data_IF_722483095585
#
_entry.id   IF_722483095585
#
_cell.length_a   1.000
_cell.length_b   1.000
_cell.length_c   1.000
_cell.angle_alpha   90.00
_cell.angle_beta   90.00
_cell.angle_gamma   90.00
#
_symmetry.space_group_name_H-M   'P 1'
#
loop_
_entity.id
_entity.type
_entity.pdbx_description
1 polymer ?
#
# COMPACT_ATOMS: atom_id res chain seq x y z
N UNK A 1 8.00 24.29 -6.72
CA UNK A 1 9.02 23.61 -5.98
C UNK A 1 8.97 22.25 -6.52
N UNK A 2 10.14 21.92 -7.36
CA UNK A 2 9.87 20.43 -7.59
C UNK A 2 10.81 19.43 -6.32
N UNK A 3 9.86 18.81 -5.93
CA UNK A 3 10.64 17.78 -5.08
C UNK A 3 10.98 16.68 -5.57
N UNK A 4 12.76 16.46 -4.67
CA UNK A 4 13.76 15.77 -5.60
C UNK A 4 12.75 14.34 -5.15
N UNK A 5 13.03 13.54 -6.00
CA UNK A 5 12.75 12.12 -6.02
C UNK A 5 13.54 11.05 -5.56
N UNK A 6 14.64 11.42 -5.18
CA UNK A 6 15.49 10.84 -4.76
C UNK A 6 15.40 10.18 -3.01
N UNK A 7 14.49 11.35 -2.13
CA UNK A 7 14.54 11.07 -0.72
C UNK A 7 13.01 10.24 -0.82
N UNK A 8 12.21 10.37 -1.40
CA UNK A 8 11.04 9.46 -1.18
C UNK A 8 11.62 8.12 -1.83
N UNK A 9 12.73 7.81 -3.13
CA UNK A 9 12.99 6.25 -3.16
C UNK A 9 13.69 5.83 -2.25
N UNK A 10 14.69 6.76 -1.84
CA UNK A 10 15.71 6.39 -0.70
C UNK A 10 15.04 5.35 1.10
N UNK A 11 13.83 6.08 1.09
CA UNK A 11 12.96 5.63 2.32
C UNK A 11 12.36 4.51 2.06
N UNK A 12 12.02 3.92 0.51
CA UNK A 12 11.32 2.59 -0.08
C UNK A 12 12.32 1.96 0.15
N UNK A 13 13.71 1.99 -0.55
CA UNK A 13 14.37 0.92 -0.63
C UNK A 13 14.83 0.60 0.70
N UNK A 14 14.88 1.75 1.85
CA UNK A 14 15.09 1.08 3.31
C UNK A 14 13.90 0.41 3.89
N UNK A 15 12.59 0.47 3.73
CA UNK A 15 11.50 0.14 4.46
C UNK A 15 10.99 -1.51 3.53
N UNK A 16 11.69 -1.81 2.47
CA UNK A 16 12.53 -2.86 1.38
C UNK A 16 13.43 -3.90 2.32
N UNK A 17 14.48 -3.34 3.19
CA UNK A 17 15.51 -3.79 3.36
C UNK A 17 15.26 -3.77 5.09
N UNK A 18 14.11 -3.56 5.54
CA UNK A 18 13.49 -3.61 6.70
C UNK A 18 12.58 -4.21 7.18
N UNK A 19 12.39 -5.29 5.30
CA UNK A 19 10.79 -6.40 5.17
C UNK A 19 9.60 -5.50 5.80
N UNK A 20 9.73 -4.17 5.98
CA UNK A 20 8.24 -3.52 5.93
C UNK A 20 7.88 -3.22 4.63
N UNK A 21 7.09 -4.52 3.63
CA UNK A 21 6.56 -4.47 2.28
C UNK A 21 5.65 -3.55 2.33
N UNK A 22 4.65 -3.83 3.61
CA UNK A 22 3.46 -3.12 3.56
C UNK A 22 3.69 -2.05 3.12
N UNK A 23 4.33 -1.31 3.81
CA UNK A 23 4.74 0.12 3.62
C UNK A 23 5.50 0.42 3.20
N UNK A 24 6.02 -0.19 2.37
CA UNK A 24 7.29 -0.10 1.20
C UNK A 24 6.19 0.27 -0.17
N UNK A 25 5.02 -0.90 -0.16
CA UNK A 25 4.05 -0.90 -1.19
C UNK A 25 3.56 0.77 -1.08
N UNK A 26 2.88 0.32 -0.29
CA UNK A 26 1.58 1.59 0.37
C UNK A 26 2.74 3.18 -0.22
N UNK A 27 4.02 3.30 -0.24
CA UNK A 27 4.87 4.48 -0.26
C UNK A 27 4.70 4.52 -2.06
N UNK A 28 5.71 3.44 -2.13
CA UNK A 28 5.45 3.49 -4.00
C UNK A 28 3.84 4.03 -4.46
N UNK A 29 2.76 3.16 -4.31
CA UNK A 29 1.33 3.78 -4.58
C UNK A 29 1.36 5.15 -4.88
N UNK A 30 1.79 5.77 -3.47
CA UNK A 30 1.45 6.93 -3.33
C UNK A 30 2.30 8.21 -4.83
N UNK A 31 3.63 7.52 -4.61
CA UNK A 31 4.17 8.18 -5.90
C UNK A 31 3.71 8.15 -7.56
N UNK A 32 3.54 6.42 -7.53
CA UNK A 32 2.73 6.47 -8.64
C UNK A 32 1.92 6.76 -9.08
N UNK A 33 0.80 7.22 -8.37
CA UNK A 33 -0.50 7.68 -8.51
C UNK A 33 -1.15 8.22 -9.38
N UNK A 34 -0.08 8.67 -10.61
CA UNK A 34 -0.85 9.30 -12.02
C UNK A 34 0.26 8.60 -12.98
N UNK A 35 0.81 7.59 -12.68
CA UNK A 35 2.09 6.55 -13.57
C UNK A 35 1.44 5.53 -13.97
N UNK A 36 1.89 4.82 -14.95
CA UNK A 36 1.48 3.52 -16.15
C UNK A 36 2.05 2.35 -15.13
N UNK A 37 2.91 2.71 -13.85
CA UNK A 37 3.39 1.54 -12.87
C UNK A 37 2.67 1.32 -11.77
N UNK A 38 1.77 2.16 -11.73
CA UNK A 38 0.53 2.17 -10.29
C UNK A 38 0.06 0.63 -10.43
N UNK A 39 -0.89 0.04 -11.39
CA UNK A 39 -0.85 -1.04 -11.35
C UNK A 39 0.36 -2.39 -11.23
N UNK A 40 1.51 -2.29 -11.40
CA UNK A 40 2.38 -3.20 -10.76
C UNK A 40 3.05 -3.37 -8.97
N UNK A 41 2.59 -1.71 -9.12
CA UNK A 41 2.76 -1.86 -7.08
C UNK A 41 1.16 -2.58 -6.47
N UNK A 42 -0.06 -2.19 -7.23
CA UNK A 42 -1.00 -2.71 -6.70
C UNK A 42 -0.88 -4.32 -6.86
N UNK A 43 -0.48 -4.67 -7.87
CA UNK A 43 -0.42 -6.22 -8.37
C UNK A 43 0.78 -6.87 -7.37
N UNK A 44 1.77 -6.11 -6.27
CA UNK A 44 2.64 -6.12 -5.55
C UNK A 44 1.85 -6.49 -4.58
N UNK A 45 1.20 -5.57 -4.36
CA UNK A 45 -0.13 -5.42 -3.09
C UNK A 45 -0.80 -6.33 -2.75
N UNK A 46 -1.54 -6.80 -3.98
CA UNK A 46 -2.49 -8.00 -3.85
C UNK A 46 -1.80 -9.75 -3.87
N UNK A 47 -0.73 -9.56 -4.27
CA UNK A 47 0.38 -10.73 -3.85
C UNK A 47 1.03 -10.78 -2.69
N UNK A 48 1.18 -9.65 -2.02
CA UNK A 48 1.34 -9.49 -0.54
C UNK A 48 0.73 -10.10 0.45
N UNK A 49 -1.00 -9.60 0.17
CA UNK A 49 -1.92 -9.90 0.84
C UNK A 49 -2.32 -11.44 0.69
N UNK A 50 -2.17 -11.98 -0.26
CA UNK A 50 -2.66 -13.06 -0.48
C UNK A 50 -1.08 -14.34 0.13
N UNK A 51 0.20 -13.84 -0.22
CA UNK A 51 0.49 -14.34 1.15
C UNK A 51 0.63 -14.63 2.49
N UNK A 52 0.44 -13.71 3.00
CA UNK A 52 0.06 -13.32 4.33
C UNK A 52 -1.17 -13.99 4.69
N UNK A 53 -2.19 -14.55 3.69
CA UNK A 53 -3.24 -14.73 3.63
C UNK A 53 -2.71 -16.54 4.36
N UNK A 54 -2.49 -17.21 2.99
CA UNK A 54 -1.82 -18.28 3.19
C UNK A 54 -0.93 -18.67 4.35
N UNK A 55 0.40 -17.54 4.52
CA UNK A 55 0.65 -18.04 5.99
C UNK A 55 -0.23 -18.76 7.15
N UNK A 56 -1.23 -17.30 7.39
CA UNK A 56 -2.12 -17.46 8.36
C UNK A 56 -2.75 -19.01 8.28
N UNK A 57 -3.53 -19.25 7.38
CA UNK A 57 -4.53 -20.38 6.99
C UNK A 57 -3.19 -21.99 6.89
N UNK A 58 -1.72 -21.41 6.93
CA UNK A 58 -1.31 -22.69 6.67
C UNK A 58 -1.10 -23.16 5.38
N UNK A 59 -1.46 -22.61 4.31
CA UNK A 59 -2.06 -23.49 3.11
C UNK A 59 -0.21 -23.45 2.25
N UNK A 60 0.34 -22.85 2.64
CA UNK A 60 1.82 -22.27 2.03
C UNK A 60 2.96 -22.83 3.48
N UNK A 61 3.57 -23.40 2.91
CA UNK A 61 5.62 -23.37 4.19
C UNK A 61 5.83 -22.37 4.05
N UNK A 62 7.01 -22.22 4.67
CA UNK A 62 7.64 -21.61 5.07
C UNK A 62 8.66 -21.21 4.25
N UNK A 63 9.32 -21.80 3.20
CA UNK A 63 10.50 -21.77 2.33
C UNK A 63 9.66 -21.55 1.14
N UNK A 64 8.68 -21.85 0.82
CA UNK A 64 7.48 -21.21 -0.16
C UNK A 64 7.42 -19.80 0.09
N UNK A 65 7.38 -19.34 1.06
CA UNK A 65 6.58 -17.88 1.65
C UNK A 65 7.62 -17.09 1.68
N UNK A 66 9.00 -17.54 2.19
CA UNK A 66 10.21 -16.56 1.81
C UNK A 66 10.48 -16.56 0.15
N UNK A 67 10.65 -17.45 -0.45
CA UNK A 67 10.97 -17.43 -1.52
C UNK A 67 9.89 -16.41 -1.97
N UNK A 68 8.79 -16.37 -1.84
CA UNK A 68 7.06 -15.32 -2.42
C UNK A 68 7.49 -14.26 -1.71
N UNK A 69 7.99 -14.04 -0.54
CA UNK A 69 8.51 -12.84 0.39
C UNK A 69 9.63 -11.76 -0.40
N UNK A 70 10.89 -12.95 -0.82
CA UNK A 70 12.04 -12.31 -1.72
C UNK A 70 11.28 -11.84 -3.22
N UNK A 71 10.49 -12.83 -4.11
CA UNK A 71 10.20 -12.23 -5.21
C UNK A 71 9.60 -10.66 -5.45
N UNK A 72 8.89 -10.90 -3.87
CA UNK A 72 7.88 -9.32 -4.35
C UNK A 72 8.96 -8.17 -3.89
N UNK A 73 10.07 -8.30 -2.96
CA UNK A 73 10.73 -7.27 -2.33
C UNK A 73 11.38 -6.95 -4.24
N UNK A 74 12.27 -8.18 -4.55
CA UNK A 74 13.12 -7.71 -6.38
C UNK A 74 12.20 -6.88 -6.70
N UNK A 75 10.94 -7.36 -7.11
CA UNK A 75 9.93 -6.54 -7.85
C UNK A 75 9.64 -5.16 -7.58
N UNK A 76 9.43 -5.07 -6.02
CA UNK A 76 9.53 -3.56 -5.79
C UNK A 76 10.82 -2.56 -5.46
N UNK A 77 11.84 -3.22 -5.75
CA UNK A 77 13.24 -2.57 -6.09
C UNK A 77 13.32 -2.73 -7.37
N UNK A 78 12.97 -3.44 -8.59
CA UNK A 78 13.28 -3.48 -10.21
C UNK A 78 12.20 -1.75 -10.39
N UNK A 79 11.07 -2.05 -9.73
CA UNK A 79 10.42 -0.48 -9.78
C UNK A 79 10.94 0.85 -9.52
N UNK A 80 11.47 0.81 -8.15
CA UNK A 80 11.91 1.80 -7.53
C UNK A 80 13.51 2.51 -8.75
N UNK A 81 13.93 1.05 -8.89
CA UNK A 81 15.21 1.45 -9.95
C UNK A 81 14.70 1.93 -11.38
N UNK A 82 13.58 1.70 -11.88
CA UNK A 82 13.19 2.20 -12.65
C UNK A 82 12.92 3.61 -12.77
N UNK A 83 11.95 3.73 -11.45
CA UNK A 83 11.80 5.30 -11.61
C UNK A 83 12.84 6.34 -11.06
N UNK A 84 14.23 5.93 -10.77
CA UNK A 84 15.45 6.63 -10.59
C UNK A 84 16.05 6.60 -11.80
N UNK A 85 16.00 5.47 -13.01
CA UNK A 85 16.48 5.62 -14.73
C UNK A 85 15.88 6.95 -15.14
N UNK A 86 14.52 6.84 -15.01
CA UNK A 86 13.65 7.63 -15.64
C UNK A 86 13.54 9.36 -15.57
N UNK A 87 14.43 9.30 -14.41
CA UNK A 87 14.25 10.76 -13.77
C UNK A 87 12.67 11.31 -13.23
N UNK A 88 11.61 10.13 -12.80
CA UNK A 88 10.73 10.02 -12.96
C UNK A 88 9.63 12.09 -12.23
N UNK A 89 9.15 12.75 -12.81
CA UNK A 89 8.77 13.99 -12.30
C UNK A 89 7.73 13.25 -10.87
N UNK A 90 7.31 14.06 -9.93
CA UNK A 90 6.54 13.24 -8.93
C UNK A 90 5.01 14.37 -10.01
N UNK A 91 3.78 13.52 -9.68
CA UNK A 91 2.99 14.34 -10.08
C UNK A 91 2.53 15.37 -8.97
N UNK A 92 2.05 16.68 -9.21
CA UNK A 92 1.82 17.85 -8.37
C UNK A 92 0.98 17.13 -7.12
N UNK A 93 0.14 16.10 -7.38
CA UNK A 93 -0.88 15.87 -6.94
C UNK A 93 -0.57 14.84 -5.53
N UNK A 94 0.72 14.72 -5.27
CA UNK A 94 0.89 13.66 -4.34
C UNK A 94 1.14 14.96 -2.96
N UNK A 95 0.92 16.07 -3.42
CA UNK A 95 0.94 17.21 -2.28
C UNK A 95 -0.03 17.26 -0.88
N UNK A 96 -1.06 16.44 -1.01
CA UNK A 96 -2.14 16.54 -0.24
C UNK A 96 -2.73 15.68 0.85
N UNK A 97 -1.74 14.95 1.18
CA UNK A 97 -2.13 14.04 2.06
C UNK A 97 -1.12 13.79 3.31
N UNK A 98 -0.84 15.20 3.57
CA UNK A 98 0.39 15.20 4.89
C UNK A 98 -0.99 16.31 5.95
N UNK A 99 -1.79 15.75 5.95
CA UNK A 99 -2.77 16.06 7.16
C UNK A 99 -4.01 15.14 7.52
N UNK A 100 -4.47 14.60 8.52
CA UNK A 100 -5.66 13.97 9.06
C UNK A 100 -5.20 12.58 9.04
N UNK A 101 -4.13 11.81 9.80
CA UNK A 101 -4.39 11.18 10.63
C UNK A 101 -5.48 11.76 11.97
N UNK A 102 -6.25 12.07 11.56
CA UNK A 102 -7.69 12.37 12.76
C UNK A 102 -8.18 11.30 12.94
N UNK A 103 -7.94 10.52 14.04
CA UNK A 103 -8.95 9.68 14.48
C UNK A 103 -10.37 9.37 14.24
N UNK A 104 -10.18 8.31 13.88
CA UNK A 104 -11.11 7.39 13.83
C UNK A 104 -11.40 7.07 15.05
N UNK A 105 -11.19 7.53 16.67
CA UNK A 105 -11.88 6.51 17.46
C UNK A 105 -12.93 5.68 17.26
N UNK A 106 -12.46 4.66 17.05
CA UNK A 106 -13.98 3.75 16.53
C UNK A 106 -14.30 2.86 18.00
N UNK A 107 -15.03 3.70 18.20
CA UNK A 107 -15.60 3.55 19.78
C UNK A 107 -17.06 3.10 19.60
N UNK A 108 -16.24 1.55 19.77
CA UNK A 108 -17.41 0.52 19.16
C UNK A 108 -17.69 0.26 21.16
N UNK A 109 -18.84 0.83 21.59
CA UNK A 109 -19.34 0.42 22.71
C UNK A 109 -20.30 -1.03 22.48
N UNK A 110 -20.28 -2.05 22.90
CA UNK A 110 -20.42 -3.32 22.93
C UNK A 110 -21.54 -3.19 23.94
N UNK A 111 -23.12 -3.19 23.96
CA UNK A 111 -23.66 -3.63 25.27
C UNK A 111 -24.13 -4.89 25.01
N UNK A 112 -23.63 -5.76 25.86
CA UNK A 112 -24.62 -7.10 25.70
C UNK A 112 -25.72 -7.89 25.26
N UNK A 113 -25.74 -8.32 24.44
CA UNK A 113 -26.87 -9.15 24.45
C UNK A 113 -27.69 -9.25 23.33
N UNK A 114 -27.33 -10.08 21.99
CA UNK A 114 -27.92 -10.88 21.06
C UNK A 114 -27.75 -10.16 19.46
N UNK A 115 -26.81 -11.42 18.83
CA UNK A 115 -26.86 -11.17 17.78
C UNK A 115 -27.40 -10.23 15.75
N UNK A 116 -27.27 -9.17 15.70
CA UNK A 116 -27.40 -8.85 14.04
C UNK A 116 -26.77 -7.72 14.23
N UNK A 117 -25.73 -7.34 13.44
CA UNK A 117 -25.26 -6.25 12.69
C UNK A 117 -25.83 -5.99 11.39
N UNK A 118 -26.28 -5.65 10.97
CA UNK A 118 -26.84 -4.98 9.15
C UNK A 118 -26.26 -3.62 9.23
N UNK A 119 -24.99 -4.12 8.54
CA UNK A 119 -24.38 -2.32 8.32
C UNK A 119 -24.94 -1.95 7.51
N UNK A 120 -25.32 -0.96 7.72
CA UNK A 120 -26.29 0.33 6.70
C UNK A 120 -24.91 1.15 5.79
N UNK A 121 -25.08 0.79 4.73
CA UNK A 121 -23.72 1.00 3.66
C UNK A 121 -24.54 3.14 3.24
N UNK A 122 -24.50 3.54 3.64
CA UNK A 122 -25.23 5.04 3.51
C UNK A 122 -23.80 5.04 2.22
N UNK A 123 -24.15 5.00 1.26
CA UNK A 123 -23.50 5.08 -0.63
C UNK A 123 -24.13 6.93 -0.57
N UNK A 124 -22.80 7.86 0.17
CA UNK A 124 -23.16 9.20 -0.74
C UNK A 124 -23.29 9.65 -2.54
N UNK A 125 -24.02 9.37 -2.68
CA UNK A 125 -24.81 10.11 -4.34
C UNK A 125 -24.68 11.21 -4.53
N UNK A 126 -23.52 11.86 -4.94
CA UNK A 126 -23.74 13.29 -5.29
C UNK A 126 -23.76 13.25 -6.76
N UNK A 127 -25.10 13.83 -6.87
CA UNK A 127 -25.59 14.45 -7.95
C UNK A 127 -25.37 15.86 -8.40
N UNK A 128 -24.80 16.42 -8.82
CA UNK A 128 -24.86 17.78 -9.59
C UNK A 128 -26.05 18.00 -10.44
N UNK A 129 -26.89 18.44 -10.28
CA UNK A 129 -27.80 19.37 -11.49
C UNK A 129 -28.43 20.58 -10.64
#
# INVERSE_FOLDING_TARGET
MMKDMKEPLERIKRLVGQGRLDTAIGALKELLLAHDMLNEAILQSGRLTLLQKQLREGTIDWNDASITHVNIMEAILGLVDIMEEEDLKLPEEAKNKNHEAGKTENNIQVTGDSNMVFGSVKGNVNNHK
#
